data_IF_620158299368
#
_entry.id   IF_620158299368
#
_cell.length_a   1.000
_cell.length_b   1.000
_cell.length_c   1.000
_cell.angle_alpha   90.00
_cell.angle_beta   90.00
_cell.angle_gamma   90.00
#
_symmetry.space_group_name_H-M   'P 1'
#
loop_
_entity.id
_entity.type
_entity.pdbx_description
1 polymer ?
#
# COMPACT_ATOMS: atom_id res chain seq x y z
N UNK A 1 15.01 -0.99 22.40
CA UNK A 1 15.33 -1.94 21.19
C UNK A 1 13.53 -2.39 20.64
N UNK A 2 12.64 -1.48 21.30
CA UNK A 2 11.26 -1.94 20.39
C UNK A 2 10.75 -0.34 19.63
N UNK A 3 11.46 0.62 19.71
CA UNK A 3 11.57 1.94 18.67
C UNK A 3 11.71 1.10 17.47
N UNK A 4 11.23 -0.02 16.84
CA UNK A 4 10.79 -0.26 15.61
C UNK A 4 9.49 -0.47 15.28
N UNK A 5 8.74 -0.95 16.44
CA UNK A 5 7.28 -1.43 16.41
C UNK A 5 6.34 -0.93 15.03
N UNK A 6 6.59 0.35 14.65
CA UNK A 6 5.61 0.88 13.59
C UNK A 6 6.14 0.57 12.16
N UNK A 7 7.39 -0.19 12.33
CA UNK A 7 7.90 -0.29 10.79
C UNK A 7 7.45 -1.24 9.88
N UNK A 8 6.34 -2.06 10.33
CA UNK A 8 6.22 -3.47 9.38
C UNK A 8 4.25 -3.65 9.20
N UNK A 9 3.78 -2.12 8.44
CA UNK A 9 2.56 -2.37 7.96
C UNK A 9 2.99 -2.72 6.36
N UNK A 10 4.30 -2.87 6.01
CA UNK A 10 4.43 -3.65 4.91
C UNK A 10 4.99 -4.53 4.86
N UNK A 11 4.88 -5.67 5.02
CA UNK A 11 6.11 -6.55 4.91
C UNK A 11 6.72 -6.21 3.57
N UNK A 12 8.20 -5.57 3.78
CA UNK A 12 8.96 -5.78 2.15
C UNK A 12 9.19 -7.00 1.75
N UNK A 13 8.11 -7.06 0.72
CA UNK A 13 8.00 -8.34 -0.10
C UNK A 13 8.42 -7.45 -1.66
N UNK A 14 10.11 -7.57 -1.27
CA UNK A 14 11.16 -8.05 -2.12
C UNK A 14 11.38 -9.69 -2.32
N UNK A 15 10.56 -10.07 -1.83
CA UNK A 15 10.73 -11.61 -2.31
C UNK A 15 9.27 -12.02 -3.52
N UNK A 16 9.99 -11.38 -4.45
CA UNK A 16 9.47 -12.46 -5.43
C UNK A 16 9.90 -13.91 -5.28
N UNK A 17 8.50 -14.37 -5.18
CA UNK A 17 9.09 -16.06 -5.11
C UNK A 17 9.66 -16.05 -6.53
N UNK A 18 10.74 -17.52 -6.65
CA UNK A 18 11.62 -17.57 -7.60
C UNK A 18 10.58 -18.10 -8.57
N UNK A 19 10.79 -16.99 -9.61
CA UNK A 19 9.66 -17.62 -11.17
C UNK A 19 10.76 -18.84 -11.09
N UNK A 20 9.40 -20.31 -11.14
CA UNK A 20 9.68 -21.15 -11.82
C UNK A 20 10.19 -20.93 -13.33
N UNK A 21 10.99 -21.14 -13.53
CA UNK A 21 11.61 -21.02 -15.60
C UNK A 21 11.19 -19.59 -15.83
N UNK A 22 12.48 -18.55 -15.64
CA UNK A 22 11.97 -17.78 -16.40
C UNK A 22 12.98 -17.74 -18.02
N UNK A 23 12.21 -17.92 -19.05
CA UNK A 23 12.19 -18.68 -20.43
C UNK A 23 12.86 -16.91 -21.13
N UNK A 24 13.86 -17.11 -21.55
CA UNK A 24 14.11 -15.91 -22.75
C UNK A 24 12.83 -14.76 -23.10
N UNK A 25 11.53 -15.00 -23.10
CA UNK A 25 10.47 -14.48 -24.16
C UNK A 25 9.30 -14.04 -22.31
N UNK A 26 10.06 -14.05 -21.26
CA UNK A 26 9.21 -13.31 -20.24
C UNK A 26 9.69 -11.83 -20.35
N UNK A 27 9.00 -10.97 -20.47
CA UNK A 27 9.04 -9.24 -20.60
C UNK A 27 8.59 -8.61 -19.37
N UNK A 28 8.19 -9.38 -18.28
CA UNK A 28 7.31 -8.89 -17.03
C UNK A 28 8.42 -8.37 -16.47
N UNK A 29 9.72 -9.19 -16.16
CA UNK A 29 10.83 -8.04 -15.49
C UNK A 29 10.80 -6.85 -16.51
N UNK A 30 11.21 -6.64 -17.41
CA UNK A 30 11.26 -5.44 -18.20
C UNK A 30 10.03 -4.40 -17.59
N UNK A 31 8.87 -4.48 -17.99
CA UNK A 31 7.76 -3.92 -18.12
C UNK A 31 7.63 -3.20 -16.89
N UNK A 32 7.98 -4.14 -15.34
CA UNK A 32 8.40 -3.37 -14.03
C UNK A 32 9.18 -2.23 -14.17
N UNK A 33 10.50 -2.84 -15.01
CA UNK A 33 11.60 -1.79 -14.60
C UNK A 33 10.70 -0.05 -15.59
N UNK A 34 10.23 -0.78 -16.73
CA UNK A 34 9.56 0.93 -17.63
C UNK A 34 8.52 1.52 -16.67
N UNK A 35 7.95 0.63 -16.30
CA UNK A 35 6.67 1.12 -15.63
C UNK A 35 7.50 2.43 -14.29
N UNK A 36 8.35 1.58 -13.64
CA UNK A 36 8.87 2.47 -12.53
C UNK A 36 9.72 3.57 -13.28
N UNK A 37 10.25 3.56 -14.29
CA UNK A 37 10.99 4.61 -14.83
C UNK A 37 10.05 5.52 -15.10
N UNK A 38 8.93 5.03 -15.98
CA UNK A 38 7.86 6.02 -16.27
C UNK A 38 7.20 6.98 -15.15
N UNK A 39 7.10 5.96 -13.95
CA UNK A 39 6.16 6.83 -12.99
C UNK A 39 7.53 7.95 -12.23
N UNK A 40 8.32 7.41 -12.30
CA UNK A 40 9.68 8.23 -11.45
C UNK A 40 9.96 9.58 -11.95
N UNK A 41 9.59 9.37 -13.69
CA UNK A 41 10.05 10.56 -14.61
C UNK A 41 11.48 10.53 -14.81
N UNK A 42 11.89 9.52 -14.75
CA UNK A 42 13.74 9.60 -15.29
C UNK A 42 14.01 9.85 -16.08
N UNK A 43 13.16 9.35 -17.62
CA UNK A 43 13.43 9.75 -18.64
C UNK A 43 12.38 10.58 -19.38
N UNK A 44 13.31 12.06 -19.71
CA UNK A 44 12.16 13.08 -20.35
C UNK A 44 11.29 12.84 -20.90
N UNK A 45 11.30 11.85 -22.10
CA UNK A 45 10.11 11.15 -23.62
C UNK A 45 9.28 10.54 -21.74
N UNK A 46 9.50 10.33 -20.95
CA UNK A 46 7.90 9.59 -20.37
C UNK A 46 6.65 10.38 -20.33
N UNK A 47 7.08 11.51 -19.76
CA UNK A 47 6.69 13.00 -19.77
C UNK A 47 5.23 13.19 -20.50
N UNK A 48 5.33 13.17 -21.67
CA UNK A 48 4.56 12.94 -22.87
C UNK A 48 3.49 12.34 -22.79
N UNK A 49 3.72 11.04 -22.33
CA UNK A 49 2.48 10.14 -22.25
C UNK A 49 2.22 9.49 -20.66
N UNK A 50 0.94 9.38 -20.93
CA UNK A 50 0.20 9.02 -19.25
C UNK A 50 0.00 7.49 -19.59
N UNK A 51 0.77 6.71 -19.19
CA UNK A 51 1.04 5.39 -19.12
C UNK A 51 0.20 4.48 -18.10
N UNK A 52 -0.57 5.40 -17.15
CA UNK A 52 -0.94 5.01 -15.96
C UNK A 52 -2.73 5.38 -15.87
N UNK A 53 -3.37 5.55 -16.72
CA UNK A 53 -4.48 5.96 -16.90
C UNK A 53 -5.50 5.17 -17.09
N UNK A 54 -6.68 4.86 -16.93
CA UNK A 54 -7.51 3.90 -17.76
C UNK A 54 -7.60 3.64 -18.83
N UNK A 55 -7.40 4.81 -19.34
CA UNK A 55 -7.74 4.88 -21.26
C UNK A 55 -6.15 4.50 -22.10
N UNK A 56 -5.18 4.34 -20.84
CA UNK A 56 -3.70 4.37 -21.84
C UNK A 56 -3.50 3.56 -22.39
N UNK A 57 -4.14 3.26 -23.61
CA UNK A 57 -4.78 1.64 -24.00
C UNK A 57 -4.11 1.83 -25.54
N UNK A 58 -3.90 0.97 -26.59
CA UNK A 58 -2.89 1.21 -27.51
C UNK A 58 -2.34 2.27 -28.17
N UNK A 59 -3.09 3.39 -28.71
CA UNK A 59 -2.09 4.27 -29.54
C UNK A 59 -1.13 5.06 -28.51
N UNK A 60 -1.34 5.29 -27.20
CA UNK A 60 -0.26 5.78 -26.10
C UNK A 60 0.75 4.99 -26.46
N UNK A 61 1.03 3.37 -26.13
CA UNK A 61 2.16 2.84 -26.60
C UNK A 61 2.57 2.53 -28.11
N UNK A 62 1.67 3.31 -28.89
CA UNK A 62 2.03 2.73 -30.16
C UNK A 62 2.84 4.10 -30.47
N UNK A 63 2.30 5.53 -29.73
CA UNK A 63 3.41 6.84 -29.90
C UNK A 63 4.58 6.58 -29.16
N UNK A 64 4.40 5.95 -27.84
CA UNK A 64 5.81 5.98 -26.52
C UNK A 64 6.55 4.76 -27.54
N UNK A 65 6.20 4.52 -28.58
CA UNK A 65 7.48 3.24 -28.92
C UNK A 65 9.04 3.48 -29.11
N UNK A 66 8.96 4.66 -29.51
CA UNK A 66 10.25 5.50 -29.29
C UNK A 66 10.98 5.32 -27.92
N UNK A 67 10.41 6.05 -26.91
CA UNK A 67 10.51 5.84 -25.80
C UNK A 67 10.42 4.60 -24.90
N UNK A 68 9.97 3.97 -25.15
CA UNK A 68 9.70 2.68 -24.59
C UNK A 68 10.71 2.11 -24.87
N UNK A 69 11.40 2.09 -26.20
CA UNK A 69 12.70 1.28 -26.69
C UNK A 69 13.74 1.90 -26.19
N UNK A 70 13.34 3.46 -25.93
CA UNK A 70 14.59 3.95 -25.34
C UNK A 70 14.87 3.59 -23.68
N UNK A 71 14.02 3.60 -23.01
CA UNK A 71 13.90 2.75 -21.86
C UNK A 71 14.17 1.29 -21.56
N UNK A 72 13.82 0.54 -22.22
CA UNK A 72 14.35 -0.77 -22.33
C UNK A 72 15.29 -1.02 -22.75
N UNK A 73 16.28 -0.63 -23.47
CA UNK A 73 17.00 -0.76 -23.90
C UNK A 73 18.23 -0.57 -22.62
N UNK A 74 17.91 0.34 -21.62
CA UNK A 74 18.87 0.71 -20.17
C UNK A 74 18.84 0.34 -19.12
N UNK A 75 17.25 0.04 -19.07
CA UNK A 75 16.65 -0.51 -17.96
C UNK A 75 16.18 -2.31 -17.89
N UNK A 76 16.26 -2.82 -19.40
CA UNK A 76 15.95 -4.38 -19.64
C UNK A 76 17.48 -4.76 -19.62
N UNK A 77 17.32 -6.57 -19.67
CA UNK A 77 18.01 -7.14 -20.40
C UNK A 77 18.16 -7.33 -21.65
N UNK A 78 19.25 -7.73 -22.36
CA UNK A 78 19.35 -7.34 -23.98
C UNK A 78 18.64 -8.23 -24.67
N UNK A 79 18.07 -9.51 -23.91
CA UNK A 79 17.83 -10.51 -24.35
C UNK A 79 15.84 -9.91 -24.62
N UNK A 80 15.63 -9.28 -23.53
CA UNK A 80 14.59 -8.76 -23.28
C UNK A 80 14.05 -7.48 -24.93
N UNK A 81 15.42 -6.66 -24.35
CA UNK A 81 14.96 -5.28 -25.37
C UNK A 81 15.28 -5.75 -26.52
N UNK A 82 16.38 -6.95 -27.19
CA UNK A 82 16.35 -7.55 -28.30
C UNK A 82 14.95 -8.06 -29.20
N UNK A 83 14.11 -8.72 -27.86
CA UNK A 83 12.66 -8.97 -28.51
C UNK A 83 11.74 -8.21 -28.02
N UNK A 84 11.79 -7.29 -27.79
CA UNK A 84 10.64 -6.17 -27.38
C UNK A 84 10.98 -4.98 -29.13
N UNK A 85 12.27 -4.82 -29.25
CA UNK A 85 12.83 -4.36 -30.31
C UNK A 85 12.32 -4.98 -31.53
N UNK A 86 12.38 -6.61 -31.41
CA UNK A 86 12.34 -6.79 -32.97
C UNK A 86 10.50 -6.98 -32.97
N UNK A 87 10.05 -7.61 -32.17
CA UNK A 87 8.73 -7.68 -31.67
C UNK A 87 7.70 -7.06 -30.61
N UNK A 88 7.99 -5.50 -31.27
CA UNK A 88 7.21 -4.57 -30.47
C UNK A 88 5.71 -4.99 -30.85
N UNK A 89 5.47 -4.55 -32.24
CA UNK A 89 4.14 -4.72 -32.60
C UNK A 89 3.33 -6.07 -31.82
N UNK A 90 3.77 -7.42 -32.02
CA UNK A 90 3.46 -8.77 -31.47
C UNK A 90 3.19 -8.67 -30.08
N UNK A 91 4.31 -7.29 -29.20
CA UNK A 91 3.74 -6.95 -28.24
C UNK A 91 2.54 -6.15 -27.62
N UNK A 92 2.81 -5.01 -28.16
CA UNK A 92 1.44 -4.28 -28.33
C UNK A 92 0.03 -5.04 -28.73
N UNK A 93 -0.22 -6.18 -29.61
CA UNK A 93 -0.94 -6.51 -29.36
C UNK A 93 -1.44 -7.52 -27.79
N UNK A 94 -0.42 -7.86 -27.98
CA UNK A 94 -0.59 -9.00 -26.60
C UNK A 94 -1.19 -8.00 -25.26
N UNK A 95 -0.76 -6.27 -25.03
CA UNK A 95 -0.80 -5.82 -23.75
C UNK A 95 -2.72 -5.07 -24.27
N UNK A 96 -2.97 -5.52 -25.63
CA UNK A 96 -4.32 -4.16 -26.28
C UNK A 96 -5.25 -5.09 -26.44
N UNK A 97 -5.42 -6.49 -26.69
CA UNK A 97 -6.09 -7.26 -27.14
C UNK A 97 -6.79 -7.64 -25.75
N UNK A 98 -7.97 -6.82 -24.76
CA UNK A 98 -8.28 -7.85 -24.02
C UNK A 98 -9.30 -9.26 -24.34
N UNK A 99 -8.66 -10.60 -24.12
CA UNK A 99 -8.94 -11.89 -24.28
C UNK A 99 -10.55 -11.89 -24.11
N UNK A 100 -11.15 -12.52 -24.78
CA UNK A 100 -12.99 -12.37 -24.67
C UNK A 100 -13.39 -13.69 -24.03
N UNK A 101 -12.75 -14.58 -23.06
CA UNK A 101 -13.54 -15.93 -22.47
C UNK A 101 -12.96 -15.13 -20.93
N UNK A 102 -14.29 -15.31 -19.93
CA UNK A 102 -14.05 -15.14 -18.47
C UNK A 102 -13.58 -16.65 -17.94
N UNK A 103 -12.55 -17.13 -18.51
CA UNK A 103 -11.88 -17.86 -17.36
C UNK A 103 -10.24 -17.51 -17.68
N UNK A 104 -9.80 -16.89 -18.34
CA UNK A 104 -8.34 -16.24 -19.20
C UNK A 104 -7.16 -15.64 -18.38
N UNK A 105 -7.65 -15.79 -16.64
CA UNK A 105 -6.24 -14.94 -16.00
C UNK A 105 -4.93 -15.13 -16.08
N UNK A 106 -4.84 -16.27 -17.02
CA UNK A 106 -3.30 -17.09 -17.19
C UNK A 106 -3.06 -16.32 -19.00
N UNK A 107 -3.97 -15.44 -18.92
CA UNK A 107 -3.24 -14.12 -20.75
C UNK A 107 -2.27 -13.47 -19.81
N UNK A 108 -1.06 -13.63 -21.23
CA UNK A 108 0.07 -12.57 -20.46
C UNK A 108 -0.67 -11.16 -20.76
N UNK A 109 -1.63 -10.87 -21.20
CA UNK A 109 -2.63 -9.31 -21.44
C UNK A 109 -2.92 -9.05 -19.61
N UNK A 110 -3.24 -9.73 -18.96
CA UNK A 110 -3.62 -9.68 -17.69
C UNK A 110 -2.30 -9.27 -16.70
N UNK A 111 -1.59 -10.33 -17.00
CA UNK A 111 -0.16 -9.82 -16.18
C UNK A 111 0.64 -8.45 -16.31
N UNK A 112 0.81 -8.36 -17.94
CA UNK A 112 1.52 -7.34 -18.01
C UNK A 112 0.56 -6.03 -17.92
N UNK A 113 -0.51 -5.88 -18.10
CA UNK A 113 -1.09 -4.63 -18.16
C UNK A 113 -1.37 -4.48 -16.25
N UNK A 114 -1.14 -5.05 -15.68
CA UNK A 114 -1.12 -5.48 -13.96
C UNK A 114 0.42 -4.64 -13.53
N UNK A 115 1.30 -4.83 -14.65
CA UNK A 115 2.62 -4.39 -13.73
C UNK A 115 2.68 -2.67 -13.61
N UNK A 116 1.69 -1.93 -14.36
CA UNK A 116 1.58 -0.67 -13.91
C UNK A 116 1.55 0.11 -12.62
N UNK A 117 0.75 -1.51 -12.35
CA UNK A 117 0.53 -0.76 -10.61
C UNK A 117 1.68 -0.80 -9.64
N UNK A 118 2.54 -1.90 -9.90
CA UNK A 118 3.74 -1.74 -8.89
C UNK A 118 4.52 -0.54 -8.80
N UNK A 119 4.57 0.25 -9.18
CA UNK A 119 4.99 1.36 -8.89
C UNK A 119 4.52 2.13 -7.90
N UNK A 120 3.11 2.41 -7.67
CA UNK A 120 1.87 2.94 -7.00
C UNK A 120 2.25 2.23 -5.60
N UNK A 121 2.25 0.67 -5.75
CA UNK A 121 2.54 0.10 -4.00
C UNK A 121 4.08 0.07 -4.03
N UNK A 122 4.96 -0.01 -4.69
CA UNK A 122 6.36 1.05 -3.97
C UNK A 122 6.26 2.58 -3.51
N UNK A 123 5.76 3.49 -4.09
CA UNK A 123 5.52 4.81 -3.79
C UNK A 123 4.73 4.85 -2.51
N UNK A 124 3.49 3.81 -2.38
CA UNK A 124 2.84 3.56 -0.91
C UNK A 124 4.31 3.18 -0.06
N UNK A 125 4.30 2.37 0.08
CA UNK A 125 5.81 1.45 0.97
C UNK A 125 6.96 2.84 1.44
N UNK A 126 7.06 3.25 0.47
CA UNK A 126 8.13 4.38 0.64
C UNK A 126 7.88 5.51 1.17
N UNK A 127 6.72 6.03 1.45
CA UNK A 127 6.38 7.48 1.81
C UNK A 127 5.49 6.88 3.35
N UNK A 128 5.41 5.47 3.29
CA UNK A 128 4.63 5.25 4.70
C UNK A 128 5.43 5.09 5.47
N UNK A 129 6.80 4.84 4.95
CA UNK A 129 7.97 4.31 6.13
C UNK A 129 8.53 5.91 6.81
N UNK A 130 9.05 6.79 6.28
CA UNK A 130 9.01 8.07 7.08
C UNK A 130 7.57 8.87 8.11
N UNK A 131 6.72 8.41 7.81
CA UNK A 131 5.44 8.99 8.65
C UNK A 131 5.27 7.70 9.59
N UNK A 132 5.84 6.62 9.56
CA UNK A 132 4.88 5.57 10.58
C UNK A 132 5.02 6.10 11.75
N UNK A 133 6.04 6.99 12.42
CA UNK A 133 6.32 7.20 14.27
C UNK A 133 6.16 8.61 14.01
N UNK A 134 5.62 9.80 12.96
CA UNK A 134 5.48 10.59 13.10
C UNK A 134 3.95 11.09 13.40
N UNK A 135 3.30 12.05 14.73
CA UNK A 135 2.31 12.60 14.93
C UNK A 135 1.80 13.41 13.46
N UNK A 136 0.96 13.18 13.38
CA UNK A 136 0.53 13.92 11.87
C UNK A 136 -0.98 14.20 12.08
N UNK A 137 -1.60 15.37 12.32
CA UNK A 137 -2.57 16.00 11.75
C UNK A 137 -3.35 15.49 10.65
N UNK A 138 -4.99 15.50 11.27
CA UNK A 138 -5.83 15.77 10.33
C UNK A 138 -5.51 16.93 8.72
N UNK A 139 -5.86 15.90 7.83
CA UNK A 139 -5.29 16.56 6.53
C UNK A 139 -3.82 16.94 6.26
N UNK A 140 -2.85 16.38 6.66
CA UNK A 140 -1.31 16.48 6.29
C UNK A 140 -1.42 16.29 5.14
N UNK A 141 -0.96 17.15 4.34
CA UNK A 141 -0.69 16.86 2.88
C UNK A 141 -0.10 15.64 2.43
N UNK A 142 1.58 15.25 3.09
CA UNK A 142 1.50 13.70 2.90
C UNK A 142 0.57 12.83 3.12
N UNK A 143 -0.37 12.88 4.12
CA UNK A 143 -1.00 11.78 4.33
C UNK A 143 -2.41 11.93 2.48
N UNK A 144 -2.80 13.22 2.79
CA UNK A 144 -3.54 13.13 1.51
C UNK A 144 -2.89 12.60 0.29
N UNK A 145 -1.82 13.08 0.03
CA UNK A 145 -0.64 11.94 -1.26
C UNK A 145 -1.03 10.71 -0.96
N UNK A 146 -0.99 9.97 0.02
CA UNK A 146 -0.87 8.61 0.13
C UNK A 146 -2.52 8.07 0.23
N UNK A 147 -3.83 9.01 0.45
CA UNK A 147 -4.40 8.51 0.29
C UNK A 147 -5.08 8.03 -1.44
N UNK A 148 -5.08 9.48 -1.81
CA UNK A 148 -4.98 9.52 -3.25
C UNK A 148 -4.20 8.08 -4.54
N UNK A 149 -2.53 8.14 -3.70
CA UNK A 149 -2.12 6.64 -4.24
C UNK A 149 -2.95 5.40 -4.10
N UNK A 150 -3.40 5.43 -2.45
CA UNK A 150 -4.43 4.42 -1.79
C UNK A 150 -5.71 3.92 -3.33
N UNK A 151 -6.25 5.54 -3.53
CA UNK A 151 -7.53 4.77 -5.01
C UNK A 151 -6.92 4.71 -5.59
N UNK A 152 -5.90 5.17 -6.25
CA UNK A 152 -5.34 5.08 -7.81
C UNK A 152 -4.44 3.72 -7.54
N UNK A 153 -3.79 2.50 -6.29
CA UNK A 153 -3.60 1.79 -6.70
C UNK A 153 -4.80 0.79 -6.41
N UNK A 154 -6.05 0.91 -5.76
CA UNK A 154 -7.23 -0.20 -5.77
C UNK A 154 -7.66 0.26 -6.90
N UNK A 155 -7.73 0.94 -7.65
CA UNK A 155 -8.50 1.11 -9.29
C UNK A 155 -7.28 0.49 -9.54
N UNK A 156 -6.06 0.70 -9.86
CA UNK A 156 -5.55 -0.38 -11.43
C UNK A 156 -5.79 -1.40 -10.29
N UNK A 157 -5.44 -2.26 -9.27
CA UNK A 157 -5.49 -3.63 -9.04
C UNK A 157 -7.15 -4.27 -9.52
N UNK A 158 -8.10 -3.10 -9.57
CA UNK A 158 -9.58 -3.59 -9.66
C UNK A 158 -9.92 -4.86 -10.53
N UNK A 159 -9.30 -4.85 -11.91
CA UNK A 159 -9.22 -5.94 -12.85
C UNK A 159 -8.76 -7.66 -11.71
N UNK A 160 -10.14 -8.14 -12.02
CA UNK A 160 -10.05 -9.93 -11.20
C UNK A 160 -8.98 -10.70 -11.72
N UNK A 161 -7.90 -10.01 -12.56
CA UNK A 161 -6.98 -11.25 -12.79
C UNK A 161 -5.34 -11.16 -13.05
N UNK A 162 -4.80 -10.69 -12.13
CA UNK A 162 -2.85 -10.98 -11.32
C UNK A 162 -2.79 -11.05 -9.71
N UNK A 163 -3.50 -9.33 -9.39
CA UNK A 163 -3.61 -9.75 -7.84
C UNK A 163 -4.65 -11.00 -7.27
N UNK A 164 -3.94 -11.40 -6.64
CA UNK A 164 -5.16 -12.88 -5.87
C UNK A 164 -5.63 -11.74 -5.00
N UNK A 165 -6.76 -11.97 -4.09
CA UNK A 165 -7.39 -11.65 -2.82
C UNK A 165 -6.56 -11.32 -1.68
N UNK A 166 -5.52 -12.37 -1.66
CA UNK A 166 -4.88 -11.61 -0.51
C UNK A 166 -3.98 -10.17 -0.52
N UNK A 167 -3.44 -10.45 -1.79
CA UNK A 167 -2.41 -9.17 -2.17
C UNK A 167 -3.52 -7.62 -2.39
N UNK A 168 -4.59 -8.24 -3.23
CA UNK A 168 -5.74 -7.42 -2.74
C UNK A 168 -6.26 -6.85 -1.42
N UNK A 169 -6.48 -7.99 -0.28
CA UNK A 169 -6.35 -7.51 1.12
C UNK A 169 -5.84 -6.80 1.88
N UNK A 170 -4.28 -6.98 1.21
CA UNK A 170 -2.89 -6.28 1.85
C UNK A 170 -2.88 -4.74 1.56
N UNK A 171 -3.11 -4.59 0.11
CA UNK A 171 -2.78 -3.28 0.07
C UNK A 171 -4.18 -2.42 0.63
N UNK A 172 -5.77 -3.63 0.45
CA UNK A 172 -6.49 -3.13 0.86
C UNK A 172 -6.46 -2.50 2.42
N UNK A 173 -6.17 -3.22 3.21
CA UNK A 173 -5.57 -3.15 4.64
C UNK A 173 -5.30 -1.99 4.76
N UNK A 174 -3.75 -1.81 4.26
CA UNK A 174 -3.17 -0.84 4.32
C UNK A 174 -3.56 0.22 4.04
N UNK A 175 -4.25 0.70 3.02
CA UNK A 175 -5.07 1.49 2.69
C UNK A 175 -5.77 2.12 3.51
N UNK A 176 -6.31 1.25 4.32
CA UNK A 176 -7.48 1.33 5.32
C UNK A 176 -6.78 2.16 6.56
N UNK A 177 -5.54 2.00 7.15
CA UNK A 177 -4.54 1.75 8.47
C UNK A 177 -4.10 3.59 7.68
N UNK A 178 -3.71 4.10 6.29
CA UNK A 178 -3.46 5.26 6.32
C UNK A 178 -4.92 6.18 6.15
N UNK A 179 -6.07 5.33 5.68
CA UNK A 179 -7.02 6.48 6.02
C UNK A 179 -7.46 6.84 7.38
N UNK A 180 -6.96 5.59 8.16
CA UNK A 180 -7.07 5.63 9.92
C UNK A 180 -6.51 6.38 10.30
N UNK A 181 -4.85 6.92 10.16
CA UNK A 181 -4.52 7.86 10.75
C UNK A 181 -4.43 9.11 10.14
N UNK A 182 -5.53 9.60 9.02
CA UNK A 182 -6.10 10.61 8.63
C UNK A 182 -7.54 11.15 9.24
N UNK A 183 -7.48 10.53 10.51
CA UNK A 183 -8.93 11.08 11.24
C UNK A 183 -8.36 11.56 12.35
N UNK A 184 -9.98 12.56 13.05
CA UNK A 184 -9.82 12.89 14.30
C UNK A 184 -9.38 12.42 15.83
N UNK A 185 -9.96 10.59 15.06
CA UNK A 185 -9.63 9.81 16.73
C UNK A 185 -8.19 9.16 16.28
N UNK A 186 -7.41 9.47 15.89
CA UNK A 186 -6.00 8.76 15.62
C UNK A 186 -5.13 10.36 15.49
N UNK A 187 -5.45 11.01 15.57
CA UNK A 187 -4.71 12.98 15.88
C UNK A 187 -5.15 12.77 17.59
N UNK A 188 -6.53 12.69 18.07
CA UNK A 188 -6.72 12.65 19.92
C UNK A 188 -5.52 11.22 20.27
N UNK A 189 -5.81 10.42 19.96
CA UNK A 189 -4.52 9.22 20.53
C UNK A 189 -3.01 9.67 20.66
N UNK A 190 -2.76 10.52 19.03
CA UNK A 190 -1.80 10.94 19.20
C UNK A 190 -1.27 12.28 20.10
N UNK A 191 -2.15 12.95 20.16
CA UNK A 191 -2.47 14.10 21.50
C UNK A 191 -1.93 13.32 22.69
N UNK A 192 -2.85 12.41 23.20
CA UNK A 192 -2.84 12.13 24.06
C UNK A 192 -1.55 11.64 24.23
N UNK A 193 -0.63 10.77 23.94
CA UNK A 193 0.38 9.92 24.11
C UNK A 193 1.40 11.04 24.15
N UNK A 194 1.25 12.27 23.39
CA UNK A 194 2.65 13.10 23.30
C UNK A 194 2.21 13.81 24.63
N UNK A 195 1.00 14.45 25.20
CA UNK A 195 0.74 15.14 26.03
C UNK A 195 0.89 14.57 27.58
N UNK A 196 0.51 13.13 27.47
CA UNK A 196 0.95 12.13 28.50
C UNK A 196 0.27 12.60 29.60
N UNK A 197 -1.59 13.29 29.93
CA UNK A 197 -2.09 13.96 30.49
C UNK A 197 -2.34 13.00 32.30
N UNK A 198 -2.69 13.16 33.02
CA UNK A 198 -2.95 12.82 34.43
C UNK A 198 -4.57 12.47 33.97
N UNK A 199 -4.78 10.60 33.76
CA UNK A 199 -5.69 10.31 33.46
C UNK A 199 -5.92 9.54 34.85
N UNK A 200 -5.49 9.76 35.78
CA UNK A 200 -5.99 8.56 37.46
C UNK A 200 -7.21 9.28 37.56
N UNK A 201 -8.12 10.33 37.67
CA UNK A 201 -9.53 10.51 37.60
C UNK A 201 -10.29 9.34 37.11
N UNK A 202 -9.84 8.48 36.06
CA UNK A 202 -10.77 7.71 35.24
C UNK A 202 -10.71 6.38 35.54
N UNK A 203 -11.83 6.42 37.35
CA UNK A 203 -11.80 4.88 37.37
C UNK A 203 -12.12 4.14 36.84
N UNK A 204 -12.95 3.89 35.80
CA UNK A 204 -13.57 2.91 34.40
C UNK A 204 -11.87 2.54 33.99
N UNK A 205 -10.89 2.71 34.21
CA UNK A 205 -9.57 2.30 33.17
C UNK A 205 -9.17 1.30 34.10
N UNK A 206 -9.12 1.18 35.28
CA UNK A 206 -9.23 -0.31 35.68
C UNK A 206 -7.73 -0.74 36.17
N UNK A 207 -7.15 0.30 36.25
CA UNK A 207 -5.18 0.10 35.85
C UNK A 207 -4.56 -0.25 34.77
N UNK A 208 -5.07 0.31 33.84
CA UNK A 208 -4.78 0.23 31.83
C UNK A 208 -4.07 1.25 31.84
N UNK A 209 -2.64 0.91 31.89
CA UNK A 209 -2.27 2.22 31.05
C UNK A 209 -2.07 3.11 30.02
N UNK A 210 -2.98 4.39 30.27
CA UNK A 210 -3.53 4.69 28.47
C UNK A 210 -1.86 4.89 27.60
N UNK A 211 -1.30 5.20 28.45
CA UNK A 211 -0.07 5.70 27.48
C UNK A 211 1.29 4.08 26.92
N UNK A 212 0.38 3.36 27.79
CA UNK A 212 1.40 2.43 27.16
C UNK A 212 1.60 1.88 25.94
N UNK A 213 2.75 1.21 25.19
CA UNK A 213 2.43 0.81 23.86
C UNK A 213 2.68 -0.73 23.75
N UNK A 214 2.76 -1.27 25.06
CA UNK A 214 2.45 -3.09 25.06
C UNK A 214 0.60 -3.33 24.08
N UNK A 215 1.34 -4.49 23.17
CA UNK A 215 -0.46 -4.76 22.91
C UNK A 215 -1.40 -5.49 23.57
N UNK A 216 -0.91 -6.06 24.26
CA UNK A 216 -2.13 -6.16 25.34
C UNK A 216 -3.16 -5.11 26.06
N UNK A 217 -2.40 -4.00 26.56
CA UNK A 217 -2.96 -3.11 26.78
C UNK A 217 -3.51 -1.94 25.93
N UNK A 218 -2.72 -2.03 24.43
CA UNK A 218 -3.91 -1.39 23.29
C UNK A 218 -5.26 -1.94 23.07
N UNK A 219 -4.78 -3.35 22.80
CA UNK A 219 -6.40 -3.94 22.77
C UNK A 219 -7.36 -4.27 23.75
N UNK A 220 -7.02 -3.84 25.56
CA UNK A 220 -7.39 -4.04 26.65
C UNK A 220 -8.04 -2.30 26.42
N UNK A 221 -7.81 -1.63 25.81
CA UNK A 221 -8.20 -0.03 25.30
C UNK A 221 -9.30 -0.44 25.12
N UNK A 222 -9.23 -0.61 24.08
CA UNK A 222 -9.95 -0.41 22.55
C UNK A 222 -11.23 -1.76 22.80
N UNK A 223 -11.30 -2.94 22.94
CA UNK A 223 -12.23 -3.89 23.77
C UNK A 223 -12.35 -3.86 24.80
N UNK A 224 -11.75 -3.86 26.13
CA UNK A 224 -12.93 -4.18 27.60
C UNK A 224 -12.92 -2.65 28.10
N UNK A 225 -12.30 -1.88 27.57
CA UNK A 225 -12.61 -0.59 27.96
C UNK A 225 -12.87 0.38 27.27
N UNK A 226 -13.49 0.39 25.91
CA UNK A 226 -13.92 0.78 24.76
C UNK A 226 -14.68 1.94 25.76
N UNK A 227 -15.75 2.06 26.08
CA UNK A 227 -16.80 3.18 26.74
C UNK A 227 -15.86 4.01 27.47
N UNK A 228 -14.40 3.90 28.47
CA UNK A 228 -13.96 4.39 29.51
C UNK A 228 -12.94 5.32 28.56
N UNK A 229 -12.52 4.47 27.12
CA UNK A 229 -11.67 5.12 26.10
C UNK A 229 -12.42 6.46 25.17
N UNK A 230 -13.19 5.78 25.35
CA UNK A 230 -14.75 6.86 24.41
C UNK A 230 -14.90 8.14 25.25
N UNK A 231 -15.18 8.08 26.49
CA UNK A 231 -15.39 9.17 27.32
C UNK A 231 -13.66 9.89 27.06
N UNK A 232 -12.69 9.14 27.89
CA UNK A 232 -11.33 10.39 27.93
C UNK A 232 -11.28 10.96 26.49
N UNK A 233 -11.29 10.34 24.97
CA UNK A 233 -11.26 11.03 23.81
C UNK A 233 -11.89 12.35 24.01
N UNK A 234 -13.52 11.84 24.22
CA UNK A 234 -14.31 13.26 24.04
C UNK A 234 -14.42 14.22 24.65
N UNK A 235 -13.52 13.57 25.96
CA UNK A 235 -13.11 15.31 27.33
C UNK A 235 -12.10 15.55 26.60
N UNK A 236 -11.25 15.04 26.23
CA UNK A 236 -9.64 15.52 25.64
C UNK A 236 -9.66 16.66 24.61
N UNK A 237 -10.39 15.44 23.69
CA UNK A 237 -10.47 16.01 21.68
C UNK A 237 -11.96 16.55 21.67
N UNK A 238 -12.77 16.67 21.99
CA UNK A 238 -13.97 16.69 21.73
C UNK A 238 -14.82 15.57 21.12
N UNK A 239 -16.13 16.08 20.75
CA UNK A 239 -17.14 15.38 20.10
C UNK A 239 -16.28 14.26 18.99
N UNK A 240 -15.95 15.56 17.88
CA UNK A 240 -15.14 14.59 16.40
C UNK A 240 -14.27 14.23 16.61
N UNK A 241 -13.10 13.42 17.74
CA UNK A 241 -12.50 12.48 18.01
C UNK A 241 -13.26 11.30 18.05
N UNK A 242 -14.77 11.43 18.38
CA UNK A 242 -15.26 9.62 18.88
C UNK A 242 -16.96 9.31 17.85
N UNK A 243 -16.74 10.37 16.82
CA UNK A 243 -17.76 10.28 16.32
C UNK A 243 -18.26 9.13 15.46
N UNK A 244 -16.73 7.97 15.22
CA UNK A 244 -16.70 6.58 14.18
C UNK A 244 -16.44 5.58 15.48
N UNK A 245 -16.12 6.12 16.63
CA UNK A 245 -15.29 5.66 17.83
C UNK A 245 -15.02 3.60 17.09
N UNK A 246 -16.51 3.36 17.68
CA UNK A 246 -16.27 1.89 17.50
C UNK A 246 -15.63 1.07 15.95
N UNK A 247 -15.71 1.32 15.38
CA UNK A 247 -15.49 1.06 13.97
C UNK A 247 -13.79 1.51 13.87
N UNK A 248 -13.47 2.23 14.31
CA UNK A 248 -11.81 2.87 14.66
C UNK A 248 -10.81 2.03 15.68
N UNK A 249 -12.32 2.06 17.13
CA UNK A 249 -11.49 1.35 18.08
C UNK A 249 -11.08 -0.31 17.47
N UNK A 250 -11.70 -1.12 16.57
CA UNK A 250 -11.83 -2.13 16.07
C UNK A 250 -11.12 -2.52 15.31
N UNK A 251 -10.63 -1.50 14.25
CA UNK A 251 -9.78 -1.75 13.36
C UNK A 251 -8.39 -1.48 14.09
N UNK A 252 -8.47 -0.43 15.34
CA UNK A 252 -7.05 -0.47 15.73
C UNK A 252 -6.53 -1.75 17.17
N UNK A 253 -7.66 -2.35 17.27
CA UNK A 253 -7.49 -3.64 17.62
C UNK A 253 -6.88 -4.88 17.25
N UNK A 254 -7.67 -4.87 15.98
CA UNK A 254 -7.09 -5.90 14.94
C UNK A 254 -5.86 -5.60 14.49
N UNK A 255 -5.33 -4.63 14.44
CA UNK A 255 -4.36 -4.25 13.88
C UNK A 255 -3.32 -4.57 14.44
N UNK A 256 -2.92 -4.60 15.70
CA UNK A 256 -2.51 -4.71 16.90
C UNK A 256 -2.34 -5.99 17.19
N UNK A 257 -3.40 -6.89 17.17
CA UNK A 257 -3.39 -8.53 17.08
C UNK A 257 -2.53 -8.97 15.73
N UNK A 258 -3.14 -8.43 14.54
CA UNK A 258 -1.98 -8.98 13.34
C UNK A 258 -0.59 -9.06 13.25
N UNK A 259 -0.32 -7.52 14.09
CA UNK A 259 0.95 -7.06 14.14
C UNK A 259 1.93 -8.13 15.11
N UNK A 260 0.96 -8.40 15.99
CA UNK A 260 1.46 -9.81 17.64
C UNK A 260 1.67 -10.97 16.46
N UNK A 261 0.74 -11.46 16.03
CA UNK A 261 1.03 -12.55 15.17
C UNK A 261 1.99 -13.03 14.30
N UNK A 262 2.57 -12.04 13.46
CA UNK A 262 3.30 -11.28 12.34
C UNK A 262 4.94 -11.64 13.27
N UNK A 263 4.63 -11.35 13.92
CA UNK A 263 5.83 -10.81 14.90
C UNK A 263 6.55 -12.40 15.97
N UNK A 264 5.81 -13.33 16.24
CA UNK A 264 5.71 -14.47 16.82
C UNK A 264 6.48 -15.27 15.59
N UNK A 265 5.70 -14.90 14.45
CA UNK A 265 6.30 -16.13 12.87
C UNK A 265 7.62 -15.69 12.97
N UNK A 266 8.16 -14.20 12.99
CA UNK A 266 9.36 -13.85 12.40
C UNK A 266 9.79 -14.43 13.28
N UNK A 267 9.76 -14.61 14.37
CA UNK A 267 10.70 -15.18 15.49
C UNK A 267 10.95 -16.35 15.71
N UNK A 268 10.14 -17.66 14.64
CA UNK A 268 10.15 -18.78 14.81
C UNK A 268 9.51 -19.41 16.09
N UNK A 269 9.18 -18.79 16.64
CA UNK A 269 7.67 -19.34 18.10
C UNK A 269 6.88 -19.79 16.89
N UNK A 270 6.66 -21.34 16.61
CA UNK A 270 5.65 -22.22 16.59
C UNK A 270 4.88 -23.00 17.19
#
# INVERSE_FOLDING_TARGET
MFSKILLFIFPIFIASAPSKNSTNGDIEPCLKEFYQAAYDGVYNCTKEFDFFSKNSTPKVFKSAKPCFLEVAKSECSNSQYNLLSTKYDDFLEVITEEPKSDTSCESFYFKYNSMKCVPMMGDIAAKVAPLAQKHLKVNDSRLLDLVDTCDRVKSCMSPPCYFNDVEKSMITEGCNSINLRNTKFSECLSEIQKESPDLSGYKCLKGVDFNSKAPTDIIDKFSKNQACTKQIMEEFCGKEAVENFDEYAEMTAEKVVQMAQMMQILQGES
#
